data_IF_933971314239
#
_entry.id   IF_933971314239
#
_cell.length_a   1.000
_cell.length_b   1.000
_cell.length_c   1.000
_cell.angle_alpha   90.00
_cell.angle_beta   90.00
_cell.angle_gamma   90.00
#
_symmetry.space_group_name_H-M   'P 1'
#
loop_
_entity.id
_entity.type
_entity.pdbx_description
1 polymer ?
#
# COMPACT_ATOMS: atom_id res chain seq x y z
N UNK A 1 -8.78 3.13 18.12
CA UNK A 1 -9.67 4.58 16.67
C UNK A 1 -8.15 4.06 15.84
N UNK A 2 -8.04 3.86 14.73
CA UNK A 2 -6.69 3.40 13.66
C UNK A 2 -6.58 5.08 13.74
N UNK A 3 -5.18 5.24 13.40
CA UNK A 3 -4.46 6.53 12.54
C UNK A 3 -5.01 6.90 11.63
N UNK A 4 -5.79 7.97 10.96
CA UNK A 4 -6.30 8.44 9.31
C UNK A 4 -4.40 8.97 8.85
N UNK A 5 -4.03 8.77 8.10
CA UNK A 5 -2.68 9.79 7.24
C UNK A 5 -3.05 9.15 5.83
N UNK A 6 -2.49 9.98 4.57
CA UNK A 6 -2.29 9.58 3.49
C UNK A 6 -1.29 10.30 3.00
N UNK A 7 -0.98 9.54 1.62
CA UNK A 7 0.52 9.85 0.93
C UNK A 7 0.11 9.75 -0.53
N UNK A 8 0.27 10.80 -1.37
CA UNK A 8 -0.03 11.32 -2.76
C UNK A 8 1.48 11.16 -3.15
N UNK A 9 1.20 10.16 -4.61
CA UNK A 9 2.11 10.32 -6.05
C UNK A 9 1.72 11.68 -6.73
N UNK A 10 2.77 12.66 -6.86
CA UNK A 10 2.68 13.38 -8.13
C UNK A 10 2.95 12.85 -9.19
N UNK A 11 2.14 13.24 -10.22
CA UNK A 11 2.11 12.86 -11.20
C UNK A 11 3.14 13.46 -12.72
N UNK A 12 3.44 14.48 -12.55
CA UNK A 12 4.41 15.67 -13.07
C UNK A 12 5.68 15.15 -12.64
N UNK A 13 5.78 15.32 -11.18
CA UNK A 13 7.35 14.82 -10.47
C UNK A 13 7.48 13.37 -10.37
N UNK A 14 6.77 12.64 -10.57
CA UNK A 14 7.29 11.44 -10.50
C UNK A 14 7.74 10.75 -8.63
N UNK A 15 7.10 11.41 -7.67
CA UNK A 15 7.68 11.88 -6.32
C UNK A 15 6.52 11.55 -5.66
N UNK A 16 6.88 10.95 -4.62
CA UNK A 16 5.59 10.96 -3.31
C UNK A 16 5.61 11.72 -1.87
N UNK A 17 4.79 12.26 -1.76
CA UNK A 17 5.05 13.51 -0.94
C UNK A 17 3.83 13.39 0.35
N UNK A 18 4.18 13.32 2.08
CA UNK A 18 3.13 13.99 2.68
C UNK A 18 1.59 15.03 2.65
N UNK A 19 0.56 14.28 2.58
CA UNK A 19 -0.07 15.59 1.64
C UNK A 19 -0.53 16.78 2.55
N UNK A 20 -0.34 17.91 1.78
CA UNK A 20 -1.00 19.11 2.89
C UNK A 20 -1.81 20.13 1.89
N UNK A 21 -2.09 19.27 0.83
CA UNK A 21 -2.88 20.06 0.13
C UNK A 21 -3.59 19.57 -1.31
N UNK A 22 -4.81 19.58 -1.38
CA UNK A 22 -5.92 19.11 -2.44
C UNK A 22 -5.45 19.38 -3.85
N UNK A 23 -4.81 19.04 -4.86
CA UNK A 23 -3.96 19.46 -5.88
C UNK A 23 -4.70 18.16 -7.16
N UNK A 24 -4.99 18.84 -8.32
CA UNK A 24 -5.56 17.63 -9.06
C UNK A 24 -4.73 16.82 -10.12
N UNK A 25 -3.39 17.58 -9.56
CA UNK A 25 -2.16 16.11 -10.63
C UNK A 25 -1.36 14.89 -9.19
N UNK A 26 -1.93 15.02 -7.93
CA UNK A 26 -2.11 13.68 -6.97
C UNK A 26 -2.93 12.50 -7.04
N UNK A 27 -2.27 11.60 -7.00
CA UNK A 27 -3.16 10.10 -6.57
C UNK A 27 -3.17 10.15 -4.89
N UNK A 28 -4.15 10.37 -4.71
CA UNK A 28 -3.84 9.92 -2.83
C UNK A 28 -4.50 8.46 -2.57
N UNK A 29 -3.32 8.03 -1.56
CA UNK A 29 -3.40 6.95 -0.82
C UNK A 29 -3.30 6.57 0.43
N UNK A 30 -4.14 6.08 1.04
CA UNK A 30 -4.57 5.85 2.61
C UNK A 30 -3.40 4.76 3.34
N UNK A 31 -3.33 5.40 4.22
CA UNK A 31 -2.41 4.49 5.24
C UNK A 31 -3.36 3.17 5.59
N UNK A 32 -3.57 1.86 5.71
CA UNK A 32 -4.23 0.60 6.08
C UNK A 32 -4.12 0.68 7.70
N UNK A 33 -3.53 1.52 8.50
CA UNK A 33 -3.90 1.07 10.20
C UNK A 33 -2.61 -0.23 10.49
N UNK A 34 -1.91 -0.68 9.49
CA UNK A 34 -1.27 -2.03 9.49
C UNK A 34 0.21 -1.91 9.15
N UNK A 35 0.94 -2.42 10.00
CA UNK A 35 2.66 -2.26 9.93
C UNK A 35 2.66 -3.94 8.96
N UNK A 36 4.11 -3.83 8.66
CA UNK A 36 4.31 -5.31 7.48
C UNK A 36 5.29 -5.96 8.51
N UNK A 37 6.12 -6.88 8.63
CA UNK A 37 6.97 -7.97 9.62
C UNK A 37 7.96 -6.71 9.75
N UNK A 38 8.43 -5.54 8.96
CA UNK A 38 9.77 -4.96 9.35
C UNK A 38 9.50 -3.47 10.19
N UNK A 39 7.78 -3.66 10.50
CA UNK A 39 7.49 -2.50 11.08
C UNK A 39 6.94 -1.44 10.10
N UNK A 40 7.32 -1.49 8.92
CA UNK A 40 6.81 -0.36 7.74
C UNK A 40 5.41 -0.08 7.62
N UNK A 41 4.66 0.88 7.67
CA UNK A 41 3.34 1.43 7.56
C UNK A 41 2.70 1.01 6.09
N UNK A 42 1.76 0.32 5.88
CA UNK A 42 1.34 -0.38 4.74
C UNK A 42 0.19 0.32 4.37
N UNK A 43 0.28 1.29 3.08
CA UNK A 43 -0.69 2.03 1.97
C UNK A 43 -1.32 0.82 1.20
N UNK A 44 -2.14 1.61 0.84
CA UNK A 44 -2.90 1.49 -0.64
C UNK A 44 -1.66 1.48 -1.73
N UNK A 45 -1.90 0.45 -2.67
CA UNK A 45 -0.82 0.60 -3.91
C UNK A 45 0.46 0.28 -3.38
N UNK A 46 0.97 -0.35 -2.00
CA UNK A 46 1.85 -1.08 -1.49
C UNK A 46 1.86 -2.28 -2.29
N UNK A 47 3.05 -3.02 -2.76
CA UNK A 47 3.45 -4.22 -3.13
C UNK A 47 4.04 -5.14 -2.08
N UNK A 48 3.27 -6.39 -1.46
CA UNK A 48 3.58 -6.86 -0.66
C UNK A 48 4.14 -8.55 -0.88
N UNK A 49 5.30 -8.86 -0.30
CA UNK A 49 5.64 -9.99 -0.76
C UNK A 49 6.26 -10.66 0.89
N UNK A 50 5.40 -12.09 0.15
CA UNK A 50 5.86 -13.05 1.23
C UNK A 50 6.88 -13.98 1.05
N UNK A 51 7.58 -14.70 1.95
CA UNK A 51 9.03 -15.09 1.91
C UNK A 51 9.25 -16.83 1.25
N UNK A 52 7.68 -16.65 0.21
CA UNK A 52 8.27 -17.24 -1.21
C UNK A 52 7.80 -16.83 -2.44
N UNK A 53 8.44 -15.42 -2.67
CA UNK A 53 8.61 -14.83 -3.51
C UNK A 53 7.18 -14.03 -4.02
N UNK A 54 5.84 -14.51 -3.35
CA UNK A 54 5.02 -14.29 -4.05
C UNK A 54 4.29 -12.82 -3.57
N UNK A 55 3.92 -11.92 -4.45
CA UNK A 55 3.29 -10.82 -4.66
C UNK A 55 1.83 -10.11 -4.62
N UNK A 56 1.47 -9.15 -4.54
CA UNK A 56 0.10 -8.66 -4.23
C UNK A 56 0.19 -7.51 -4.02
N UNK A 57 -0.76 -6.53 -4.43
CA UNK A 57 -1.08 -4.91 -4.43
C UNK A 57 -2.11 -4.81 -3.57
N UNK A 58 -2.14 -4.05 -2.37
CA UNK A 58 -2.91 -3.49 -1.52
C UNK A 58 -3.74 -2.73 -2.36
N UNK A 59 -5.13 -3.21 -2.49
CA UNK A 59 -6.25 -2.35 -2.80
C UNK A 59 -7.42 -2.57 -1.41
N UNK A 60 -8.12 -1.01 -1.51
CA UNK A 60 -9.15 -0.90 -1.05
C UNK A 60 -10.74 -1.76 -1.38
N UNK A 61 -11.18 -2.97 -1.21
CA UNK A 61 -12.01 -3.60 -1.72
C UNK A 61 -13.35 -4.10 -0.73
N UNK A 62 -14.37 -3.72 -1.17
CA UNK A 62 -15.62 -3.77 -0.51
C UNK A 62 -15.63 -3.83 1.13
N UNK A 63 -15.01 -2.15 1.31
CA UNK A 63 -15.13 -2.09 2.84
C UNK A 63 -13.86 -2.32 3.56
N UNK A 64 -12.94 -2.90 3.14
CA UNK A 64 -11.66 -3.33 3.79
C UNK A 64 -10.43 -3.04 2.28
N UNK A 65 -9.47 -3.00 3.39
CA UNK A 65 -7.82 -3.22 2.78
C UNK A 65 -7.95 -4.97 2.78
N UNK A 66 -7.62 -5.05 1.77
CA UNK A 66 -7.22 -6.15 0.92
C UNK A 66 -5.83 -6.38 0.32
N UNK A 67 -5.00 -7.21 0.31
CA UNK A 67 -4.04 -7.92 -0.52
C UNK A 67 -4.68 -8.40 -2.02
N UNK A 68 -4.25 -8.00 -3.22
CA UNK A 68 -4.97 -7.98 -4.35
C UNK A 68 -3.80 -9.17 -5.07
N UNK A 69 -3.95 -10.43 -5.25
CA UNK A 69 -3.14 -11.34 -5.91
C UNK A 69 -4.01 -12.38 -7.10
N UNK A 70 -4.10 -13.72 -6.73
CA UNK A 70 -5.06 -14.73 -7.25
C UNK A 70 -6.06 -14.41 -6.98
N UNK A 71 -6.85 -13.33 -6.10
CA UNK A 71 -8.01 -13.28 -5.32
C UNK A 71 -7.43 -12.40 -4.60
N UNK A 72 -8.21 -11.75 -3.44
CA UNK A 72 -8.59 -10.95 -2.54
C UNK A 72 -8.55 -11.43 -1.18
N UNK A 73 -7.69 -10.82 -0.41
CA UNK A 73 -7.18 -11.55 1.02
C UNK A 73 -7.15 -10.15 2.12
N UNK A 74 -8.05 -10.02 3.19
CA UNK A 74 -8.08 -8.84 4.22
C UNK A 74 -6.85 -8.82 4.78
N UNK A 75 -6.77 -8.24 4.79
CA UNK A 75 -5.03 -7.55 5.81
C UNK A 75 -5.50 -7.46 7.49
N UNK A 76 -4.69 -8.21 7.77
CA UNK A 76 -4.98 -8.37 9.27
C UNK A 76 -3.24 -8.51 9.84
N UNK A 77 -3.01 -8.37 10.67
CA UNK A 77 -2.01 -8.52 12.01
C UNK A 77 -1.64 -10.25 11.79
N UNK A 78 -2.37 -11.26 11.78
CA UNK A 78 -2.08 -12.57 11.38
C UNK A 78 -1.47 -12.70 9.90
N UNK A 79 -2.02 -12.07 9.13
CA UNK A 79 -2.06 -12.31 7.49
C UNK A 79 -0.42 -11.46 7.30
N UNK A 80 -0.53 -10.62 7.79
CA UNK A 80 0.58 -9.77 7.71
C UNK A 80 2.03 -10.24 8.17
N UNK A 81 1.74 -11.28 9.06
CA UNK A 81 3.45 -12.13 10.04
C UNK A 81 4.24 -12.15 9.07
N UNK A 82 4.11 -12.60 7.81
CA UNK A 82 5.04 -13.00 6.64
C UNK A 82 5.17 -11.92 5.35
N UNK A 83 4.96 -10.79 6.03
CA UNK A 83 4.66 -10.11 4.59
C UNK A 83 5.45 -8.65 4.57
N UNK A 84 6.65 -8.29 3.79
CA UNK A 84 7.28 -7.45 3.83
C UNK A 84 6.54 -6.31 2.38
N UNK A 85 6.80 -4.67 2.67
CA UNK A 85 6.70 -3.79 1.50
C UNK A 85 8.11 -4.29 0.57
N UNK A 86 8.06 -4.30 -0.82
CA UNK A 86 8.83 -4.35 -1.37
C UNK A 86 8.75 -3.15 -2.38
N UNK A 87 7.97 -2.06 -2.57
CA UNK A 87 7.41 -0.98 -3.05
C UNK A 87 6.36 -0.78 -3.39
N UNK A 88 5.84 -0.16 -4.10
CA UNK A 88 4.49 0.30 -4.56
C UNK A 88 4.12 0.46 -6.13
N UNK A 89 3.09 0.61 -6.71
CA UNK A 89 2.77 0.24 -7.81
C UNK A 89 2.87 1.55 -8.85
N UNK A 90 3.82 2.80 -8.29
CA UNK A 90 3.88 3.90 -8.71
C UNK A 90 5.02 4.10 -8.93
N UNK A 91 5.93 4.08 -7.97
CA UNK A 91 7.67 4.10 -8.10
C UNK A 91 8.14 2.79 -8.58
N UNK A 92 7.30 1.60 -8.82
CA UNK A 92 8.33 0.53 -8.96
C UNK A 92 7.07 -0.61 -9.73
N UNK A 93 6.79 0.21 -10.71
CA UNK A 93 5.94 -0.07 -12.10
C UNK A 93 6.09 -1.64 -12.45
N UNK A 94 8.01 -2.08 -12.82
CA UNK A 94 8.30 -3.60 -12.68
C UNK A 94 8.56 -4.58 -11.83
N UNK A 95 7.85 -4.05 -10.75
CA UNK A 95 7.21 -5.13 -9.65
C UNK A 95 5.81 -5.79 -10.03
N UNK A 96 5.01 -5.68 -11.09
CA UNK A 96 3.98 -5.71 -11.17
C UNK A 96 3.80 -7.11 -12.68
#
# INVERSE_FOLDING_TARGET
>A
MREIKFRAWHIPTKKMFDVFSWCKDYVLMQFTGLKDKNGVDIYEGDVLQNNENKKGVVEFFDGSFCLKSNGFYVLNNGYLKNKKVIGNIYENPELL
#
